data_IF_047419929599
#
_entry.id   IF_047419929599
#
_cell.length_a   1.000
_cell.length_b   1.000
_cell.length_c   1.000
_cell.angle_alpha   90.00
_cell.angle_beta   90.00
_cell.angle_gamma   90.00
#
_symmetry.space_group_name_H-M   'P 1'
#
loop_
_entity.id
_entity.type
_entity.pdbx_description
1 polymer ?
#
# COMPACT_ATOMS: atom_id res chain seq x y z
N UNK A 1 6.50 3.76 15.77
CA UNK A 1 6.94 5.14 15.93
C UNK A 1 5.20 5.65 15.21
N UNK A 2 5.59 6.54 16.40
CA UNK A 2 4.36 7.69 16.10
C UNK A 2 4.45 8.60 15.67
N UNK A 3 3.43 9.11 14.60
CA UNK A 3 3.32 9.72 13.90
C UNK A 3 2.78 11.18 14.29
N UNK A 4 4.03 12.41 14.02
CA UNK A 4 3.62 13.81 14.38
C UNK A 4 4.66 14.36 12.97
N UNK A 5 4.14 15.82 13.23
CA UNK A 5 4.65 16.77 12.18
C UNK A 5 5.65 17.03 11.60
N UNK A 6 6.58 16.24 12.55
CA UNK A 6 8.50 16.62 12.25
C UNK A 6 8.71 15.29 11.25
N UNK A 7 7.83 14.38 12.14
CA UNK A 7 8.24 13.22 11.06
C UNK A 7 7.57 12.24 10.19
N UNK A 8 6.19 13.11 9.84
CA UNK A 8 5.78 12.62 8.84
C UNK A 8 6.16 13.56 7.52
N UNK A 9 6.99 15.14 7.85
CA UNK A 9 7.29 15.60 7.00
C UNK A 9 8.67 15.29 6.79
N UNK A 10 9.80 13.80 7.32
CA UNK A 10 10.71 13.34 7.17
C UNK A 10 10.37 12.03 6.13
N UNK A 11 9.35 11.56 6.47
CA UNK A 11 9.06 10.22 5.99
C UNK A 11 8.22 10.78 4.74
N UNK A 12 8.29 11.86 4.32
CA UNK A 12 7.42 12.28 2.76
C UNK A 12 8.13 12.26 2.10
N UNK A 13 9.51 13.34 2.15
CA UNK A 13 10.73 13.36 1.92
C UNK A 13 11.23 11.90 1.00
N UNK A 14 11.16 10.95 1.72
CA UNK A 14 11.75 9.19 1.48
C UNK A 14 10.56 8.82 0.69
N UNK A 15 9.92 9.29 0.64
CA UNK A 15 8.06 8.79 0.11
C UNK A 15 7.68 7.39 0.87
N UNK A 16 6.69 6.38 0.33
CA UNK A 16 6.08 5.29 0.55
C UNK A 16 7.29 4.27 1.28
N UNK A 17 7.70 4.09 0.10
CA UNK A 17 8.54 3.00 -0.18
C UNK A 17 9.63 3.42 0.63
N UNK A 18 10.54 4.04 0.68
CA UNK A 18 11.74 4.75 0.99
C UNK A 18 11.10 4.92 3.08
N UNK A 19 9.94 5.04 3.59
CA UNK A 19 9.78 4.62 4.64
C UNK A 19 9.40 3.98 5.30
N UNK A 20 8.72 2.63 4.53
CA UNK A 20 8.74 1.58 4.80
C UNK A 20 9.88 0.76 4.99
N UNK A 21 10.74 0.58 4.14
CA UNK A 21 11.92 0.30 4.02
C UNK A 21 13.07 0.69 4.61
N UNK A 22 13.43 1.66 3.89
CA UNK A 22 14.50 3.28 4.52
C UNK A 22 14.53 2.95 5.98
N UNK A 23 13.51 3.05 7.18
CA UNK A 23 12.59 2.94 8.10
C UNK A 23 12.30 2.24 8.70
N UNK A 24 11.33 2.05 8.50
CA UNK A 24 10.46 0.89 9.30
C UNK A 24 10.29 -0.64 9.58
N UNK A 25 11.30 -1.20 8.14
CA UNK A 25 11.83 -2.49 8.15
C UNK A 25 13.13 -2.84 9.20
N UNK A 26 14.05 -1.44 8.96
CA UNK A 26 15.32 -1.68 10.03
C UNK A 26 15.24 -1.39 11.35
N UNK A 27 13.41 -0.94 11.89
CA UNK A 27 13.03 -0.90 13.46
C UNK A 27 12.50 -2.28 13.85
N UNK A 28 11.60 -3.02 12.33
CA UNK A 28 11.38 -3.73 12.46
C UNK A 28 12.07 -5.15 12.99
N UNK A 29 13.15 -5.32 11.93
CA UNK A 29 13.90 -6.37 11.92
C UNK A 29 14.76 -6.49 13.71
N UNK A 30 15.33 -5.69 14.49
CA UNK A 30 15.51 -5.45 15.33
C UNK A 30 14.40 -6.41 16.65
N UNK A 31 13.17 -6.13 16.50
CA UNK A 31 11.89 -6.91 17.55
C UNK A 31 11.73 -8.10 16.91
N UNK A 32 11.95 -8.23 15.78
CA UNK A 32 11.38 -9.37 14.69
C UNK A 32 12.62 -9.73 13.90
N UNK A 33 13.56 -10.81 14.20
CA UNK A 33 15.03 -10.93 14.11
C UNK A 33 14.41 -12.23 12.96
N UNK A 34 13.38 -12.80 12.90
CA UNK A 34 12.79 -13.76 11.85
C UNK A 34 12.58 -13.31 10.32
N UNK A 35 12.58 -11.58 10.54
CA UNK A 35 12.70 -11.18 9.19
C UNK A 35 12.95 -11.77 7.90
N UNK A 36 12.59 -11.70 6.96
CA UNK A 36 13.36 -11.63 5.79
C UNK A 36 12.72 -10.60 4.16
N UNK A 37 13.47 -9.91 3.65
CA UNK A 37 12.68 -9.46 2.66
C UNK A 37 13.47 -9.91 1.07
N UNK A 38 12.69 -10.23 0.03
CA UNK A 38 12.98 -10.30 -1.05
C UNK A 38 12.81 -9.53 -2.27
N UNK A 39 13.90 -9.36 -2.87
CA UNK A 39 13.50 -8.62 -4.06
C UNK A 39 13.45 -9.00 -5.52
N UNK A 40 12.85 -8.53 -6.04
CA UNK A 40 12.90 -9.08 -7.80
C UNK A 40 13.93 -7.42 -8.51
N UNK A 41 15.04 -7.16 -8.11
CA UNK A 41 16.39 -5.99 -8.53
C UNK A 41 15.79 -4.66 -8.01
N UNK A 42 14.84 -4.57 -7.38
CA UNK A 42 14.49 -3.42 -7.08
C UNK A 42 14.47 -2.70 -5.26
N UNK A 43 16.25 -3.02 -5.01
CA UNK A 43 16.29 -2.79 -3.50
C UNK A 43 16.93 -1.37 -3.56
N UNK A 44 17.39 -0.72 -4.78
CA UNK A 44 17.61 0.62 -4.88
C UNK A 44 16.35 1.83 -4.90
N UNK A 45 15.63 1.00 -5.90
CA UNK A 45 14.18 1.84 -5.56
C UNK A 45 12.87 1.70 -4.72
N UNK A 46 13.10 0.68 -3.84
CA UNK A 46 12.55 0.40 -2.84
C UNK A 46 13.01 1.28 -1.50
N UNK A 47 14.18 1.78 -1.50
CA UNK A 47 15.03 2.53 -0.54
C UNK A 47 15.51 1.16 0.69
N UNK A 48 15.97 0.14 0.15
CA UNK A 48 16.05 -1.29 0.99
C UNK A 48 17.71 -1.08 1.25
N UNK A 49 18.50 -0.29 0.15
CA UNK A 49 20.13 -0.05 0.58
C UNK A 49 20.87 -0.17 1.91
N UNK A 50 20.02 0.60 2.71
CA UNK A 50 20.75 0.62 4.22
C UNK A 50 20.13 -0.71 4.94
N UNK A 51 18.95 -1.33 4.48
CA UNK A 51 18.53 -2.47 5.20
C UNK A 51 19.54 -3.75 4.66
N UNK A 52 19.65 -3.70 3.33
CA UNK A 52 20.23 -4.98 2.94
C UNK A 52 22.18 -4.90 3.15
N UNK A 53 22.54 -3.18 3.38
CA UNK A 53 23.81 -2.97 3.62
C UNK A 53 23.80 -3.42 5.77
N UNK A 54 22.72 -3.37 6.17
CA UNK A 54 22.89 -3.74 7.71
C UNK A 54 22.78 -5.03 7.93
N UNK A 55 21.74 -5.21 7.49
CA UNK A 55 21.36 -6.58 7.62
C UNK A 55 21.31 -7.83 6.33
N UNK A 56 22.34 -8.12 5.95
CA UNK A 56 22.78 -8.92 4.52
C UNK A 56 22.14 -9.99 4.70
N UNK A 57 22.04 -10.55 5.70
CA UNK A 57 21.65 -12.07 5.94
C UNK A 57 20.10 -12.09 5.89
N UNK A 58 19.30 -11.00 5.81
CA UNK A 58 18.25 -10.87 6.10
C UNK A 58 17.63 -10.56 4.76
N UNK A 59 18.26 -10.20 3.89
CA UNK A 59 17.96 -9.33 2.12
C UNK A 59 18.05 -10.55 1.12
N UNK A 60 17.30 -10.73 0.48
CA UNK A 60 17.90 -11.62 -1.08
C UNK A 60 17.25 -10.80 -1.87
N UNK A 61 18.10 -11.10 -3.25
CA UNK A 61 17.81 -10.79 -4.55
C UNK A 61 17.25 -11.67 -5.16
N UNK A 62 16.80 -11.95 -5.77
CA UNK A 62 16.26 -13.09 -6.97
C UNK A 62 16.21 -12.57 -8.49
N UNK A 63 17.26 -11.40 -8.64
CA UNK A 63 17.04 -10.83 -9.70
C UNK A 63 15.82 -10.52 -10.54
N UNK A 64 15.36 -10.07 -11.82
CA UNK A 64 14.22 -9.33 -12.36
C UNK A 64 13.11 -11.25 -12.90
N UNK A 65 12.72 -11.53 -11.84
CA UNK A 65 12.11 -13.29 -11.91
C UNK A 65 10.82 -13.20 -10.71
N UNK A 66 10.01 -12.28 -10.74
CA UNK A 66 8.90 -12.00 -9.66
C UNK A 66 8.18 -13.66 -9.55
N UNK A 67 8.03 -14.35 -10.19
CA UNK A 67 7.69 -15.74 -10.25
C UNK A 67 8.32 -16.73 -9.29
N UNK A 68 9.41 -16.27 -9.55
CA UNK A 68 10.48 -16.82 -8.80
C UNK A 68 10.82 -16.18 -7.21
N UNK A 69 10.62 -15.13 -7.23
CA UNK A 69 10.70 -14.02 -6.00
C UNK A 69 9.24 -14.77 -5.00
N UNK A 70 8.18 -15.07 -6.06
CA UNK A 70 6.81 -15.69 -4.94
C UNK A 70 7.40 -16.91 -4.50
N UNK A 71 7.77 -17.78 -5.40
CA UNK A 71 7.97 -19.34 -5.00
C UNK A 71 8.75 -19.74 -4.23
N UNK A 72 9.89 -18.99 -4.09
CA UNK A 72 11.17 -18.29 -3.00
C UNK A 72 10.36 -18.18 -1.24
N UNK A 73 9.92 -16.98 -1.43
CA UNK A 73 8.97 -16.58 -0.10
C UNK A 73 8.13 -17.62 0.12
N UNK A 74 7.04 -18.52 -0.84
CA UNK A 74 6.28 -19.26 -0.28
C UNK A 74 6.79 -20.60 0.42
N UNK A 75 8.34 -20.80 -0.12
CA UNK A 75 9.33 -22.37 0.41
C UNK A 75 9.62 -21.50 1.45
N UNK A 76 9.94 -20.22 1.78
CA UNK A 76 10.59 -19.29 3.50
C UNK A 76 9.49 -19.93 4.01
N UNK A 77 8.31 -18.75 3.93
CA UNK A 77 7.41 -19.28 4.53
C UNK A 77 6.69 -20.60 5.36
N UNK A 78 7.21 -21.85 4.27
CA UNK A 78 6.48 -23.18 4.76
C UNK A 78 7.66 -23.26 5.85
N UNK A 79 8.45 -22.85 5.74
CA UNK A 79 9.74 -22.76 7.02
C UNK A 79 9.62 -22.69 8.42
N UNK A 80 8.07 -21.59 7.74
CA UNK A 80 8.13 -20.74 9.77
C UNK A 80 8.57 -19.49 9.22
N UNK A 81 8.85 -19.23 8.04
CA UNK A 81 9.68 -17.59 8.18
C UNK A 81 8.60 -16.74 8.03
N UNK A 82 8.89 -15.33 8.17
CA UNK A 82 8.00 -14.34 8.21
C UNK A 82 8.82 -13.23 7.18
N UNK A 83 8.05 -13.37 5.99
CA UNK A 83 8.66 -12.82 4.70
C UNK A 83 7.48 -11.42 4.13
N UNK A 84 8.83 -10.85 3.49
CA UNK A 84 8.26 -9.30 2.71
C UNK A 84 8.62 -9.47 1.74
N UNK A 85 8.35 -9.18 0.46
CA UNK A 85 8.22 -9.05 -0.84
C UNK A 85 8.10 -7.97 -1.48
N UNK A 86 9.09 -7.53 -2.29
CA UNK A 86 8.94 -6.36 -2.65
C UNK A 86 9.68 -6.07 -4.37
N UNK A 87 8.58 -6.12 -5.61
CA UNK A 87 8.84 -5.47 -7.06
C UNK A 87 7.74 -4.38 -7.38
N UNK A 88 8.31 -4.13 -8.82
CA UNK A 88 7.17 -3.36 -9.38
C UNK A 88 5.59 -4.06 -9.40
N UNK A 89 4.59 -2.87 -9.15
CA UNK A 89 2.94 -2.77 -9.02
C UNK A 89 3.02 -4.08 -10.06
N UNK A 90 3.11 -3.53 -11.41
CA UNK A 90 2.15 -3.97 -12.51
C UNK A 90 3.07 -5.51 -13.15
N UNK A 91 4.36 -5.60 -12.56
CA UNK A 91 5.08 -7.03 -13.02
C UNK A 91 4.39 -8.05 -11.66
N UNK A 92 4.22 -7.85 -10.52
CA UNK A 92 4.09 -8.74 -8.98
C UNK A 92 3.19 -9.00 -8.96
N UNK A 93 1.95 -8.47 -9.92
CA UNK A 93 0.51 -8.16 -9.64
C UNK A 93 0.05 -9.42 -11.22
N UNK A 94 0.31 -8.69 -12.63
CA UNK A 94 0.58 -10.06 -13.56
C UNK A 94 1.29 -11.09 -13.26
N UNK A 95 2.66 -10.69 -13.63
CA UNK A 95 3.78 -11.87 -14.14
C UNK A 95 3.35 -13.19 -12.91
N UNK A 96 3.53 -12.90 -11.62
CA UNK A 96 3.40 -13.51 -10.70
C UNK A 96 1.53 -14.28 -10.18
N UNK A 97 0.69 -13.71 -10.89
CA UNK A 97 -0.64 -13.91 -10.46
C UNK A 97 -0.74 -15.46 -9.93
N UNK A 98 -0.45 -16.31 -10.56
CA UNK A 98 -0.67 -17.39 -10.90
C UNK A 98 0.22 -18.11 -9.17
N UNK A 99 0.98 -18.04 -8.96
CA UNK A 99 1.72 -18.20 -7.96
C UNK A 99 0.88 -17.59 -6.79
N UNK A 100 0.87 -15.82 -6.43
CA UNK A 100 0.10 -15.46 -5.62
C UNK A 100 -1.05 -15.96 -4.98
N UNK A 101 -1.89 -16.41 -6.62
CA UNK A 101 -3.68 -17.13 -6.51
C UNK A 101 -3.20 -18.57 -5.01
N UNK A 102 -2.01 -19.54 -6.11
CA UNK A 102 -1.76 -20.65 -4.94
C UNK A 102 -1.47 -20.63 -3.96
N UNK A 103 -0.37 -19.55 -3.65
CA UNK A 103 0.18 -19.26 -2.41
C UNK A 103 -0.61 -18.89 -1.20
N UNK A 104 -0.84 -17.82 -1.84
CA UNK A 104 -1.85 -17.05 -0.58
C UNK A 104 -3.00 -17.19 -0.60
N UNK A 105 -3.83 -17.71 -1.83
CA UNK A 105 -5.14 -17.98 -1.91
C UNK A 105 -5.07 -19.32 -1.38
N UNK A 106 -4.92 -20.34 -2.25
CA UNK A 106 -4.90 -21.52 -1.72
C UNK A 106 -4.17 -22.03 -0.42
N UNK A 107 -3.52 -22.38 -0.66
CA UNK A 107 -2.45 -22.60 0.77
C UNK A 107 -2.58 -21.21 1.88
N UNK A 108 -2.95 -19.94 1.89
CA UNK A 108 -2.83 -19.28 2.53
C UNK A 108 -1.62 -18.78 3.55
N UNK A 109 -0.73 -18.63 2.79
CA UNK A 109 0.57 -18.45 3.41
C UNK A 109 0.36 -17.16 3.34
N UNK A 110 1.09 -16.41 4.79
CA UNK A 110 0.98 -14.97 5.13
C UNK A 110 1.88 -14.41 4.67
N UNK A 111 1.94 -14.32 3.40
CA UNK A 111 3.39 -13.15 2.69
C UNK A 111 2.69 -12.06 2.80
N UNK A 112 3.28 -10.89 2.77
CA UNK A 112 3.47 -9.60 2.94
C UNK A 112 3.93 -9.26 1.04
N UNK A 113 3.17 -9.07 0.44
CA UNK A 113 3.34 -8.46 -0.50
C UNK A 113 3.62 -6.70 -0.88
N UNK A 114 4.55 -5.95 -1.37
CA UNK A 114 4.60 -4.76 -1.40
C UNK A 114 4.51 -5.01 -3.31
N UNK A 115 3.86 -4.00 -3.95
CA UNK A 115 3.75 -3.16 -5.20
C UNK A 115 4.37 -1.85 -5.12
N UNK A 116 5.41 -1.92 -5.47
CA UNK A 116 5.85 -0.52 -5.54
C UNK A 116 5.58 0.27 -7.23
N UNK A 117 5.69 1.65 -7.53
CA UNK A 117 5.15 2.25 -8.30
C UNK A 117 3.76 2.25 -9.21
N UNK A 118 3.05 1.79 -8.03
CA UNK A 118 1.80 1.86 -8.70
C UNK A 118 0.79 2.67 -9.40
N UNK A 119 -0.05 2.30 -10.12
CA UNK A 119 -1.17 3.52 -10.33
C UNK A 119 -0.36 4.00 -11.88
N UNK A 120 -0.14 5.51 -12.04
CA UNK A 120 0.75 6.25 -12.70
C UNK A 120 2.36 6.46 -12.56
N UNK A 121 2.42 6.28 -11.76
CA UNK A 121 4.07 6.73 -10.79
C UNK A 121 5.37 6.74 -11.71
N UNK A 122 5.41 5.75 -12.73
CA UNK A 122 5.96 5.65 -13.83
C UNK A 122 5.73 6.39 -14.88
N UNK A 123 4.98 7.10 -14.81
CA UNK A 123 4.39 8.09 -16.14
C UNK A 123 5.81 7.53 -17.81
N UNK A 124 6.75 8.44 -17.15
CA UNK A 124 7.98 8.35 -18.28
C UNK A 124 8.44 7.22 -18.67
N UNK A 125 7.87 6.31 -18.13
CA UNK A 125 8.14 4.52 -19.15
C UNK A 125 7.00 3.87 -19.88
N UNK A 126 5.95 4.62 -19.67
CA UNK A 126 4.74 4.29 -20.56
C UNK A 126 3.78 3.23 -19.99
N UNK A 127 3.14 3.03 -20.57
CA UNK A 127 1.60 1.61 -20.60
C UNK A 127 2.78 0.46 -19.46
N UNK A 128 3.73 0.04 -20.51
CA UNK A 128 4.33 -0.96 -20.28
C UNK A 128 4.48 -1.05 -18.08
N UNK A 129 4.90 -0.05 -17.71
CA UNK A 129 4.90 0.55 -16.39
C UNK A 129 3.78 0.88 -15.50
N UNK A 130 2.66 1.20 -15.93
CA UNK A 130 1.20 0.92 -15.20
C UNK A 130 0.77 0.16 -14.66
N UNK A 131 0.30 0.11 -13.39
CA UNK A 131 -0.06 -0.88 -12.43
C UNK A 131 -1.18 0.03 -12.54
N UNK A 132 -2.61 -0.09 -13.10
CA UNK A 132 -3.83 0.45 -13.04
C UNK A 132 -5.12 -0.20 -13.18
N UNK A 133 -4.37 -2.03 -13.22
CA UNK A 133 -5.26 -3.48 -12.89
C UNK A 133 -4.67 -3.74 -11.91
N UNK A 134 -3.28 -3.52 -10.88
CA UNK A 134 -2.95 -4.52 -9.75
C UNK A 134 -4.12 -4.93 -8.88
N UNK A 135 -4.88 -3.98 -8.21
CA UNK A 135 -5.87 -3.93 -7.30
C UNK A 135 -6.89 -5.07 -7.59
N UNK A 136 -7.66 -4.87 -9.06
CA UNK A 136 -8.52 -5.69 -8.96
C UNK A 136 -8.00 -7.06 -9.67
N UNK A 137 -6.76 -7.33 -10.63
CA UNK A 137 -6.45 -8.61 -10.23
C UNK A 137 -6.48 -9.30 -8.93
N UNK A 138 -5.52 -8.65 -7.83
CA UNK A 138 -5.03 -9.53 -6.68
C UNK A 138 -6.61 -9.36 -5.96
N UNK A 139 -7.13 -8.24 -6.05
CA UNK A 139 -8.74 -8.32 -5.44
C UNK A 139 -9.35 -9.76 -5.52
N UNK A 140 -9.19 -10.66 -7.13
CA UNK A 140 -10.10 -12.06 -7.35
C UNK A 140 -9.60 -13.20 -6.28
N UNK A 141 -8.20 -12.61 -5.20
CA UNK A 141 -7.82 -13.87 -4.64
C UNK A 141 -8.74 -13.65 -3.21
N UNK A 142 -8.90 -15.18 -3.02
CA UNK A 142 -9.88 -15.34 -1.81
C UNK A 142 -9.06 -15.19 -0.18
N UNK A 143 -9.46 -14.62 0.59
CA UNK A 143 -8.49 -14.19 1.80
C UNK A 143 -7.33 -13.44 1.48
N UNK A 144 -6.89 -12.76 0.36
CA UNK A 144 -6.36 -11.62 0.11
C UNK A 144 -7.02 -9.87 0.55
N UNK A 145 -5.75 -9.83 2.01
CA UNK A 145 -6.01 -8.22 2.12
C UNK A 145 -5.56 -7.29 1.39
N UNK A 146 -6.02 -6.31 0.65
CA UNK A 146 -5.61 -5.20 0.02
C UNK A 146 -5.65 -3.82 0.58
N UNK A 147 -3.96 -2.97 0.62
CA UNK A 147 -4.06 -1.70 1.16
C UNK A 147 -3.45 -0.83 -0.04
N UNK A 148 -3.89 0.19 0.17
CA UNK A 148 -3.29 1.51 -0.76
C UNK A 148 -3.01 2.48 -0.09
N UNK A 149 -1.92 3.09 0.96
CA UNK A 149 -1.52 4.01 1.68
C UNK A 149 -2.35 5.23 0.76
N UNK A 150 -2.24 6.39 1.75
CA UNK A 150 -2.29 7.88 1.20
C UNK A 150 -1.02 8.62 1.40
N UNK A 151 -1.06 8.49 2.33
CA UNK A 151 1.18 9.09 2.15
C UNK A 151 1.79 7.98 3.40
N UNK A 152 3.44 8.25 3.16
CA UNK A 152 4.44 7.86 3.70
C UNK A 152 4.04 7.12 5.68
N UNK A 153 3.12 7.90 6.03
CA UNK A 153 2.96 7.89 7.54
C UNK A 153 2.27 6.80 7.58
N UNK A 154 0.57 6.72 6.54
CA UNK A 154 0.15 5.83 6.29
C UNK A 154 0.67 4.53 6.01
N UNK A 155 1.63 4.53 5.42
CA UNK A 155 2.37 3.32 4.76
C UNK A 155 3.06 2.59 5.90
N UNK A 156 3.84 3.03 6.85
CA UNK A 156 4.74 2.89 8.09
C UNK A 156 3.81 1.85 8.65
N UNK A 157 2.54 2.81 8.95
CA UNK A 157 1.83 1.96 10.01
C UNK A 157 0.77 0.88 9.53
N UNK A 158 0.49 0.78 8.21
CA UNK A 158 0.02 -0.48 7.20
C UNK A 158 1.45 -1.50 7.00
N UNK A 159 2.08 -1.04 6.75
CA UNK A 159 3.27 -2.21 7.16
C UNK A 159 3.94 -2.93 8.18
N UNK A 160 3.74 -1.75 9.43
CA UNK A 160 3.54 -2.61 11.10
C UNK A 160 2.24 -3.76 11.12
N UNK A 161 1.06 -2.85 10.98
CA UNK A 161 0.04 -3.83 11.02
C UNK A 161 -0.38 -5.40 10.18
N UNK A 162 0.20 -5.07 9.05
CA UNK A 162 0.22 -6.23 8.10
C UNK A 162 1.38 -7.33 8.96
N UNK A 163 2.57 -6.63 9.37
CA UNK A 163 3.50 -7.98 9.95
C UNK A 163 2.78 -8.70 11.35
N UNK A 164 1.52 -7.91 11.86
CA UNK A 164 0.71 -8.78 12.72
C UNK A 164 -0.30 -9.46 12.66
N UNK A 165 -1.39 -9.05 11.42
CA UNK A 165 -2.01 -9.51 11.04
C UNK A 165 -2.33 -11.48 10.34
N UNK A 166 -1.15 -11.54 10.12
CA UNK A 166 -1.09 -13.00 9.61
C UNK A 166 -1.76 -13.74 8.78
N UNK A 167 -1.76 -13.25 7.74
CA UNK A 167 -2.95 -13.28 6.30
C UNK A 167 -1.55 -12.54 5.58
N UNK A 168 -2.22 -13.28 4.08
CA UNK A 168 -1.42 -12.41 2.75
C UNK A 168 -2.34 -11.47 2.52
N UNK A 169 -1.33 -9.81 2.33
CA UNK A 169 -1.45 -8.82 2.48
C UNK A 169 -0.85 -8.13 0.76
N UNK A 170 -1.73 -7.40 0.21
CA UNK A 170 -0.93 -6.81 -0.97
C UNK A 170 -0.73 -5.23 -0.49
N UNK A 171 0.14 -4.65 -0.56
CA UNK A 171 0.20 -3.14 -0.23
C UNK A 171 1.03 -2.61 -1.73
N UNK A 172 0.15 -1.59 -2.41
CA UNK A 172 0.57 -0.78 -2.89
C UNK A 172 1.00 0.78 -2.98
N UNK A 173 1.92 1.02 -2.92
CA UNK A 173 2.37 2.26 -3.09
C UNK A 173 2.23 2.75 -4.36
N UNK A 174 1.70 4.16 -3.70
CA UNK A 174 1.06 5.55 -5.60
C UNK A 174 1.91 5.78 -5.19
N UNK A 175 2.29 6.93 -3.80
CA UNK A 175 3.55 7.96 -4.09
C UNK A 175 4.83 7.76 -3.99
N UNK A 176 5.69 8.71 -4.64
CA UNK A 176 6.49 8.51 -4.44
C UNK A 176 7.66 9.51 -3.87
N UNK A 177 8.98 10.33 -4.00
CA UNK A 177 9.53 10.91 -3.11
C UNK A 177 8.87 12.36 -2.91
N UNK A 178 8.77 12.99 -1.76
CA UNK A 178 8.30 14.21 -1.82
C UNK A 178 6.83 14.05 -1.90
N UNK A 179 5.79 12.90 -1.47
CA UNK A 179 4.56 12.82 -1.45
C UNK A 179 3.83 13.76 -0.27
N UNK A 180 2.68 13.80 -0.79
CA UNK A 180 1.92 14.90 -0.02
C UNK A 180 1.84 14.29 1.46
N UNK A 181 1.61 15.15 2.61
CA UNK A 181 1.46 14.97 4.32
C UNK A 181 -0.10 15.02 4.60
N UNK A 182 -0.99 13.74 4.43
CA UNK A 182 -1.85 13.50 4.97
C UNK A 182 -2.41 13.64 5.91
N UNK A 183 -1.66 12.87 7.23
CA UNK A 183 -1.19 12.94 8.52
C UNK A 183 -0.06 13.45 9.51
N UNK A 184 -0.63 14.81 10.02
CA UNK A 184 0.41 15.41 10.62
C UNK A 184 0.41 15.18 12.16
N UNK A 185 -0.30 14.30 12.62
CA UNK A 185 -0.67 14.12 13.83
C UNK A 185 -0.53 12.49 13.67
N UNK A 186 -0.32 11.95 15.23
CA UNK A 186 -0.77 10.27 15.48
C UNK A 186 -2.68 10.10 15.09
N UNK A 187 -2.53 9.21 14.50
CA UNK A 187 -4.31 8.54 14.01
C UNK A 187 -4.17 7.25 13.87
N UNK A 188 -5.22 6.63 14.94
CA UNK A 188 -5.37 5.27 14.94
C UNK A 188 -5.90 4.85 13.29
N UNK A 189 -5.21 3.87 12.75
CA UNK A 189 -4.96 2.76 11.73
C UNK A 189 -5.16 1.32 12.13
N UNK A 190 -6.30 1.12 11.12
CA UNK A 190 -6.98 -0.35 11.74
C UNK A 190 -7.22 -0.49 10.24
N UNK A 191 -6.62 -2.34 9.58
CA UNK A 191 -7.00 -2.79 8.37
C UNK A 191 -8.49 -3.27 8.37
N UNK A 192 -8.83 -2.62 7.09
CA UNK A 192 -10.71 -2.56 7.06
C UNK A 192 -11.76 -1.82 7.13
N UNK A 193 -11.01 -0.79 7.81
CA UNK A 193 -11.37 0.16 8.91
C UNK A 193 -11.06 1.93 7.81
N UNK A 194 -11.99 2.58 6.89
CA UNK A 194 -11.73 3.90 6.21
C UNK A 194 -11.18 5.22 7.78
N UNK A 195 -10.92 6.09 7.03
CA UNK A 195 -10.74 6.91 8.11
C UNK A 195 -11.81 8.67 7.27
N UNK A 196 -11.77 9.19 8.05
CA UNK A 196 -12.89 10.29 7.54
C UNK A 196 -12.02 11.33 8.43
N UNK A 197 -12.25 12.20 7.11
CA UNK A 197 -10.51 13.04 6.94
C UNK A 197 -11.29 14.85 7.47
N UNK A 198 -12.90 14.51 6.53
CA UNK A 198 -13.21 15.60 6.94
C UNK A 198 -15.01 15.11 6.36
N UNK A 199 -15.88 15.71 7.66
CA UNK A 199 -17.26 15.72 6.99
C UNK A 199 -17.87 16.76 6.79
N UNK A 200 -19.03 16.57 6.00
CA UNK A 200 -19.51 16.96 5.18
C UNK A 200 -21.38 16.13 4.97
N UNK A 201 -22.27 16.63 4.32
CA UNK A 201 -23.55 16.28 4.27
C UNK A 201 -23.95 16.28 2.64
N UNK A 202 -22.97 16.62 2.00
CA UNK A 202 -24.10 16.95 0.08
C UNK A 202 -23.32 16.01 -0.85
N UNK A 203 -22.06 15.71 -0.79
CA UNK A 203 -21.57 14.89 -1.46
C UNK A 203 -20.28 14.00 -0.39
N UNK A 204 -20.32 13.00 -0.74
CA UNK A 204 -19.09 12.26 0.03
C UNK A 204 -18.62 11.27 -0.84
N UNK A 205 -17.08 12.25 -0.96
CA UNK A 205 -15.96 12.24 -1.91
C UNK A 205 -14.98 10.30 -1.14
N UNK A 206 -14.72 9.68 -1.43
CA UNK A 206 -14.11 8.38 -1.35
C UNK A 206 -12.92 7.94 -1.95
N UNK A 207 -11.60 8.25 -1.34
CA UNK A 207 -10.18 8.10 -2.38
C UNK A 207 -9.35 7.22 -1.61
N UNK A 208 -8.63 6.57 -2.09
CA UNK A 208 -7.62 5.87 -1.64
C UNK A 208 -6.09 6.26 -2.53
N UNK A 209 -4.81 5.57 -1.82
CA UNK A 209 -3.55 6.00 -2.03
C UNK A 209 -3.30 7.99 -2.65
N UNK A 210 -2.62 7.73 -3.80
CA UNK A 210 -2.03 9.44 -3.91
C UNK A 210 -3.25 9.81 -4.17
N UNK A 211 -4.36 9.44 -4.46
CA UNK A 211 -5.54 10.76 -4.86
C UNK A 211 -6.63 10.80 -3.56
N UNK A 212 -6.14 10.72 -2.32
CA UNK A 212 -6.67 11.38 -0.83
C UNK A 212 -6.26 13.08 -0.83
N UNK A 213 -5.03 12.98 -1.39
CA UNK A 213 -4.46 14.93 -1.27
C UNK A 213 -5.32 15.39 -2.66
N UNK A 214 -5.70 14.73 -3.70
CA UNK A 214 -6.95 15.27 -4.65
C UNK A 214 -8.04 15.53 -4.58
N UNK A 215 -8.48 14.38 -3.31
CA UNK A 215 -9.79 14.59 -2.56
C UNK A 215 -10.11 15.33 -1.83
N UNK A 216 -8.96 15.95 -1.22
CA UNK A 216 -9.08 17.00 0.03
C UNK A 216 -8.89 18.35 -0.59
N UNK A 217 -8.31 18.78 -1.79
CA UNK A 217 -8.00 19.83 -2.36
C UNK A 217 -9.30 20.05 -3.40
N UNK A 218 -10.26 19.34 -3.93
CA UNK A 218 -11.17 19.27 -4.37
C UNK A 218 -12.52 19.27 -3.24
N UNK A 219 -12.04 18.97 -2.61
CA UNK A 219 -13.57 19.46 -1.56
C UNK A 219 -13.37 21.13 -0.90
N UNK A 220 -11.94 21.41 -1.02
CA UNK A 220 -11.66 22.61 -0.44
C UNK A 220 -12.09 23.43 -1.56
N UNK A 221 -12.26 23.38 -2.61
CA UNK A 221 -12.94 23.65 -3.85
C UNK A 221 -14.21 24.26 -3.97
N UNK A 222 -14.64 23.13 -3.51
CA UNK A 222 -16.28 22.95 -3.43
C UNK A 222 -16.90 23.49 -2.27
N UNK A 223 -16.16 23.69 -1.52
CA UNK A 223 -16.30 24.57 0.39
C UNK A 223 -16.76 25.62 -0.28
N UNK A 224 -15.55 26.26 -0.71
CA UNK A 224 -15.54 27.37 -1.33
C UNK A 224 -17.05 28.12 -2.33
N UNK A 225 -17.56 27.49 -3.15
CA UNK A 225 -18.53 27.05 -3.50
C UNK A 225 -20.07 27.02 -3.19
N UNK A 226 -20.08 26.79 -1.66
CA UNK A 226 -20.95 26.45 -0.66
C UNK A 226 -21.01 24.88 -0.54
N UNK A 227 -20.88 24.33 -1.10
CA UNK A 227 -21.13 22.83 -1.40
C UNK A 227 -20.25 21.94 0.21
N UNK A 228 -21.21 21.24 0.89
CA UNK A 228 -20.66 20.83 1.95
C UNK A 228 -20.38 19.17 1.71
N UNK A 229 -18.72 19.13 1.95
CA UNK A 229 -18.03 17.36 1.28
C UNK A 229 -17.76 17.01 2.35
N UNK A 230 -17.76 15.77 2.49
CA UNK A 230 -17.35 14.47 3.31
C UNK A 230 -16.14 13.68 2.45
N UNK A 231 -15.26 13.83 3.10
CA UNK A 231 -14.04 13.26 2.59
C UNK A 231 -13.25 11.68 3.25
N UNK A 232 -13.62 10.71 2.56
CA UNK A 232 -12.94 9.51 3.20
C UNK A 232 -11.82 9.04 2.71
N UNK A 233 -10.57 8.82 3.48
CA UNK A 233 -9.48 7.98 3.15
C UNK A 233 -9.66 6.09 3.42
N UNK A 234 -9.43 5.77 2.19
CA UNK A 234 -9.80 4.34 1.90
C UNK A 234 -9.26 3.68 1.73
N UNK A 235 -8.22 3.62 2.71
CA UNK A 235 -6.73 2.91 2.61
C UNK A 235 -6.47 1.47 2.44
N UNK A 236 -7.73 0.70 3.05
CA UNK A 236 -7.95 -0.69 2.79
C UNK A 236 -9.29 -1.27 1.94
N UNK A 237 -8.67 -1.07 0.72
CA UNK A 237 -9.58 -2.10 -0.82
C UNK A 237 -10.48 -2.99 -0.08
N UNK A 238 -9.63 -4.36 0.56
CA UNK A 238 -9.86 -5.13 1.00
C UNK A 238 -9.37 -6.10 2.04
N UNK A 239 -10.27 -6.49 3.07
CA UNK A 239 -11.83 -5.88 3.16
C UNK A 239 -12.40 -4.51 2.78
N UNK A 240 -13.16 -4.15 2.34
CA UNK A 240 -14.03 -2.58 2.79
C UNK A 240 -14.88 -2.30 3.64
N UNK A 241 -14.80 -1.17 4.11
CA UNK A 241 -15.27 -0.54 4.98
C UNK A 241 -16.97 0.27 4.51
N UNK A 242 -17.63 -0.49 4.85
CA UNK A 242 -19.05 -0.42 3.60
C UNK A 242 -19.74 0.56 4.79
N UNK A 243 -19.44 0.59 6.38
CA UNK A 243 -20.21 1.13 7.11
C UNK A 243 -19.85 2.85 7.09
N UNK A 244 -18.66 2.94 6.93
CA UNK A 244 -17.90 4.37 6.62
C UNK A 244 -19.46 5.49 5.34
N UNK A 245 -20.08 4.58 4.83
CA UNK A 245 -20.58 5.13 3.29
C UNK A 245 -21.99 5.98 4.38
N UNK A 246 -21.70 7.22 3.52
CA UNK A 246 -22.77 8.04 3.82
C UNK A 246 -24.66 7.69 3.10
N UNK A 247 -25.36 7.32 3.95
CA UNK A 247 -26.85 6.73 2.81
C UNK A 247 -27.48 8.11 2.58
N UNK A 248 -27.43 9.87 3.49
CA UNK A 248 -28.18 10.95 2.79
C UNK A 248 -27.67 11.63 2.39
N UNK A 249 -26.41 11.24 1.62
CA UNK A 249 -25.48 12.29 0.86
C UNK A 249 -26.09 12.04 -0.98
N UNK A 250 -26.50 13.34 -1.34
CA UNK A 250 -26.79 13.39 -2.82
C UNK A 250 -26.11 12.61 -3.68
N UNK A 251 -24.49 12.40 -3.58
CA UNK A 251 -23.89 11.56 -4.73
C UNK A 251 -22.58 11.34 -3.73
N UNK A 252 -22.15 9.95 -4.16
CA UNK A 252 -21.03 9.30 -3.31
C UNK A 252 -19.87 9.49 -4.92
N UNK A 253 -18.71 9.36 -4.73
CA UNK A 253 -17.68 9.58 -5.78
C UNK A 253 -16.96 9.03 -4.94
N UNK A 254 -16.07 7.99 -6.25
CA UNK A 254 -14.82 7.18 -5.68
C UNK A 254 -13.85 7.61 -6.52
N UNK A 255 -12.53 7.97 -5.88
CA UNK A 255 -11.14 8.62 -6.30
C UNK A 255 -9.81 7.34 -6.77
N UNK A 256 -9.08 7.27 -7.66
CA UNK A 256 -8.53 6.35 -7.27
C UNK A 256 -7.59 6.03 -8.27
N UNK A 257 -6.43 5.79 -8.17
CA UNK A 257 -5.08 6.05 -9.84
C UNK A 257 -5.47 4.48 -9.75
N UNK A 258 -6.74 3.62 -10.60
CA UNK A 258 -6.82 2.46 -10.92
C UNK A 258 -7.76 2.80 -12.37
N UNK A 259 -8.11 1.47 -13.17
CA UNK A 259 -9.22 1.11 -13.38
C UNK A 259 -10.28 1.24 -12.96
N UNK A 260 -11.53 1.64 -13.57
CA UNK A 260 -12.71 1.60 -13.19
C UNK A 260 -13.15 -0.14 -12.83
N UNK A 261 -12.55 -0.56 -13.53
CA UNK A 261 -12.86 -2.65 -13.91
C UNK A 261 -12.28 -2.95 -12.34
N UNK A 262 -12.68 -3.63 -11.48
CA UNK A 262 -12.03 -4.08 -10.41
C UNK A 262 -11.26 -2.98 -8.96
N UNK A 263 -11.24 -2.09 -9.07
CA UNK A 263 -10.86 -0.42 -8.70
C UNK A 263 -11.76 -0.80 -6.92
N UNK A 264 -11.61 0.52 -6.75
CA UNK A 264 -12.86 0.83 -5.26
C UNK A 264 -13.88 1.43 -5.40
N UNK A 265 -14.26 1.72 -6.68
CA UNK A 265 -15.87 2.22 -7.22
C UNK A 265 -16.84 0.99 -7.83
#
# INVERSE_FOLDING_TARGET
MEINKLNARILSKFGESGAVFGVGALELVKDYPELLILSADMSMVAGLERFKNTYPDHFFNTGIAEQNLIGMSAGLVSENRKVVVVAQACFISMRSFEQIRQYCGYMKFPLIIVGINAGFSLTFMGNTHYAIEDMGIIRCIPGMTIISPSDAGQALKAFYASWTLNKPVYIRFTGGLNCPVIYEQEFNYQIGKGIRLREGNQIQIIATGSMVDRALKAAKILEEKGISVDVVDMHTIKPLDTDILKKDVKLVVSVEEHSIIGGLG
#
